data_IF_724989650091
#
_entry.id   IF_724989650091
#
_cell.length_a   1.000
_cell.length_b   1.000
_cell.length_c   1.000
_cell.angle_alpha   90.00
_cell.angle_beta   90.00
_cell.angle_gamma   90.00
#
_symmetry.space_group_name_H-M   'P 1'
#
loop_
_entity.id
_entity.type
_entity.pdbx_description
1 polymer ?
#
# COMPACT_ATOMS: atom_id res chain seq x y z
N UNK A 1 9.65 24.34 -53.59
CA UNK A 1 9.52 23.01 -52.41
C UNK A 1 8.19 23.66 -51.92
N UNK A 2 6.86 23.25 -52.15
CA UNK A 2 5.87 23.88 -51.68
C UNK A 2 5.49 23.80 -50.56
N UNK A 3 5.30 25.24 -49.90
CA UNK A 3 4.91 25.72 -48.72
C UNK A 3 3.34 24.82 -48.27
N UNK A 4 2.60 24.30 -48.90
CA UNK A 4 1.63 23.53 -48.64
C UNK A 4 2.30 21.87 -48.61
N UNK A 5 2.77 21.45 -49.15
CA UNK A 5 3.58 20.27 -48.52
C UNK A 5 4.34 20.28 -47.40
N UNK A 6 5.38 20.98 -46.76
CA UNK A 6 5.91 21.43 -45.75
C UNK A 6 4.81 21.48 -44.79
N UNK A 7 4.02 22.08 -44.93
CA UNK A 7 2.40 22.37 -43.69
C UNK A 7 2.03 21.07 -43.40
N UNK A 8 1.86 19.98 -44.41
CA UNK A 8 1.23 18.80 -44.17
C UNK A 8 2.21 18.10 -43.41
N UNK A 9 3.49 17.96 -44.01
CA UNK A 9 4.26 17.05 -43.02
C UNK A 9 4.24 17.71 -41.54
N UNK A 10 4.25 19.10 -41.40
CA UNK A 10 4.44 19.42 -39.69
C UNK A 10 3.22 18.78 -38.98
N UNK A 11 1.94 18.53 -39.70
CA UNK A 11 0.76 18.58 -39.10
C UNK A 11 0.99 17.64 -38.50
N UNK A 12 1.53 16.59 -40.00
CA UNK A 12 1.39 14.77 -39.31
C UNK A 12 2.56 14.58 -38.42
N UNK A 13 3.26 15.44 -38.31
CA UNK A 13 4.41 15.10 -37.40
C UNK A 13 3.95 15.72 -36.19
N UNK A 14 3.31 16.33 -35.76
CA UNK A 14 2.38 17.09 -34.44
C UNK A 14 1.57 16.34 -34.42
N UNK A 15 0.91 15.20 -35.11
CA UNK A 15 -0.40 14.63 -34.42
C UNK A 15 0.32 13.10 -34.00
N UNK A 16 1.36 12.90 -34.99
CA UNK A 16 2.13 11.50 -34.89
C UNK A 16 3.13 11.68 -33.10
N UNK A 17 3.47 12.56 -33.13
CA UNK A 17 4.30 13.31 -32.19
C UNK A 17 3.45 12.98 -30.46
N UNK A 18 2.48 13.46 -30.73
CA UNK A 18 1.71 13.69 -29.32
C UNK A 18 0.83 12.55 -29.24
N UNK A 19 0.37 11.20 -30.51
CA UNK A 19 -0.06 10.12 -30.10
C UNK A 19 0.81 9.23 -28.97
N UNK A 20 2.93 9.33 -30.00
CA UNK A 20 3.31 8.33 -29.43
C UNK A 20 3.88 9.02 -27.49
N UNK A 21 3.98 10.33 -27.52
CA UNK A 21 4.51 10.56 -25.97
C UNK A 21 2.96 10.39 -25.01
N UNK A 22 1.91 10.21 -25.65
CA UNK A 22 0.16 9.85 -24.40
C UNK A 22 0.47 8.52 -24.55
N UNK A 23 1.02 7.30 -25.58
CA UNK A 23 0.89 5.84 -25.35
C UNK A 23 2.32 5.78 -24.70
N UNK A 24 3.50 6.42 -24.16
CA UNK A 24 3.95 6.31 -23.21
C UNK A 24 3.88 7.10 -22.01
N UNK A 25 2.89 7.73 -21.66
CA UNK A 25 2.28 8.33 -20.59
C UNK A 25 1.02 6.86 -20.13
N UNK A 26 0.34 6.13 -20.68
CA UNK A 26 -0.43 5.26 -20.22
C UNK A 26 0.52 4.13 -19.45
N UNK A 27 1.47 4.14 -20.79
CA UNK A 27 2.37 2.84 -20.01
C UNK A 27 3.71 2.77 -18.83
N UNK A 28 3.51 4.18 -18.78
CA UNK A 28 4.16 4.51 -17.02
C UNK A 28 3.23 4.61 -16.13
N UNK A 29 2.00 4.74 -16.48
CA UNK A 29 0.71 4.69 -15.32
C UNK A 29 0.85 3.23 -15.04
N UNK A 30 0.94 2.42 -16.09
CA UNK A 30 -0.01 1.00 -15.52
C UNK A 30 1.09 0.59 -15.05
N UNK A 31 2.78 0.94 -14.70
CA UNK A 31 3.90 0.20 -14.38
C UNK A 31 3.79 0.95 -13.16
N UNK A 32 2.95 2.04 -12.68
CA UNK A 32 2.50 2.70 -11.61
C UNK A 32 1.95 1.99 -10.47
N UNK A 33 0.57 1.84 -11.52
CA UNK A 33 -0.47 1.12 -10.67
C UNK A 33 0.01 -0.44 -10.36
N UNK A 34 0.79 -1.22 -11.19
CA UNK A 34 1.33 -2.53 -10.39
C UNK A 34 2.38 -2.14 -9.63
N UNK A 35 3.09 -0.96 -9.15
CA UNK A 35 3.62 -0.90 -8.23
C UNK A 35 3.15 -0.64 -7.07
N UNK A 36 2.07 -0.04 -7.30
CA UNK A 36 1.48 0.13 -6.18
C UNK A 36 0.54 -1.04 -5.84
N UNK A 37 -0.35 -1.15 -6.45
CA UNK A 37 -0.74 -2.93 -5.89
C UNK A 37 0.19 -3.80 -5.69
N UNK A 38 1.10 -3.97 -5.64
CA UNK A 38 2.27 -4.91 -4.92
C UNK A 38 2.61 -4.18 -3.84
N UNK A 39 2.79 -3.03 -3.96
CA UNK A 39 2.57 -2.27 -2.29
C UNK A 39 1.48 -2.77 -1.44
N UNK A 40 0.27 -2.41 -2.05
CA UNK A 40 -0.32 -2.55 -1.34
C UNK A 40 -0.75 -4.30 -0.64
N UNK A 41 -0.24 -4.80 -1.27
CA UNK A 41 -0.57 -6.61 -1.24
C UNK A 41 0.48 -6.73 0.08
N UNK A 42 1.72 -5.94 -0.23
CA UNK A 42 2.55 -6.17 1.14
C UNK A 42 2.22 -5.75 2.37
N UNK A 43 1.59 -4.48 2.26
CA UNK A 43 1.03 -3.74 3.28
C UNK A 43 -0.08 -4.76 4.33
N UNK A 44 -1.34 -5.31 3.51
CA UNK A 44 -1.72 -6.45 3.35
C UNK A 44 -0.98 -7.49 4.24
N UNK A 45 0.13 -7.92 3.95
CA UNK A 45 0.55 -9.29 4.27
C UNK A 45 1.24 -8.73 5.61
N UNK A 46 1.54 -7.35 5.87
CA UNK A 46 2.01 -7.29 7.28
C UNK A 46 1.32 -6.68 8.29
N UNK A 47 0.03 -6.34 7.71
CA UNK A 47 -1.32 -6.61 8.56
C UNK A 47 -1.51 -7.32 9.13
N UNK A 48 -1.57 -8.67 8.35
CA UNK A 48 -1.78 -10.00 8.74
C UNK A 48 -0.35 -10.99 9.73
N UNK A 49 0.56 -10.30 9.38
CA UNK A 49 1.55 -10.85 10.47
C UNK A 49 1.25 -9.99 11.38
N UNK A 50 1.41 -8.75 11.80
CA UNK A 50 0.81 -8.25 12.79
C UNK A 50 -0.21 -8.64 13.52
N UNK A 51 -1.40 -8.73 13.07
CA UNK A 51 -2.37 -9.44 13.53
C UNK A 51 -2.11 -10.78 14.76
N UNK A 52 -1.57 -11.79 13.79
CA UNK A 52 -1.04 -12.73 14.02
C UNK A 52 0.11 -12.73 15.38
N UNK A 53 0.83 -11.53 15.45
CA UNK A 53 1.70 -11.76 16.47
C UNK A 53 0.67 -10.91 17.90
N UNK A 54 -0.09 -9.94 17.06
CA UNK A 54 -1.11 -9.15 18.49
C UNK A 54 -1.84 -10.59 18.94
N UNK A 55 -2.10 -11.36 18.22
CA UNK A 55 -3.14 -12.70 19.16
C UNK A 55 -2.16 -13.64 19.76
N UNK A 56 -1.12 -13.68 19.70
CA UNK A 56 0.14 -14.43 19.99
C UNK A 56 0.26 -13.92 21.64
N UNK A 57 0.51 -12.73 21.68
CA UNK A 57 1.18 -12.03 22.69
C UNK A 57 -0.17 -11.32 23.22
N UNK A 58 -1.30 -11.44 23.16
CA UNK A 58 -2.75 -11.69 24.01
C UNK A 58 -3.15 -12.64 24.75
N UNK A 59 -2.80 -14.01 23.61
CA UNK A 59 -2.70 -15.55 24.97
C UNK A 59 -1.54 -15.36 25.34
N UNK A 60 -0.56 -15.36 25.42
CA UNK A 60 0.71 -14.93 26.09
C UNK A 60 0.13 -14.42 27.47
N UNK A 61 -0.14 -12.77 27.53
CA UNK A 61 -0.51 -12.16 28.23
C UNK A 61 -1.65 -12.86 29.56
N UNK A 62 -3.06 -13.43 28.67
CA UNK A 62 -3.98 -13.97 29.79
C UNK A 62 -3.84 -15.45 30.22
N UNK A 63 -2.53 -16.19 29.72
CA UNK A 63 -1.55 -17.19 30.12
C UNK A 63 -1.31 -16.99 31.32
N UNK A 64 0.00 -15.70 31.06
CA UNK A 64 0.98 -14.92 32.15
C UNK A 64 -0.32 -14.27 33.64
N UNK A 65 -1.52 -14.22 33.11
CA UNK A 65 -1.94 -13.12 34.06
C UNK A 65 -2.69 -14.32 35.25
N UNK A 66 -3.51 -15.67 34.03
CA UNK A 66 -3.72 -16.71 34.67
C UNK A 66 -3.04 -17.32 35.60
N UNK A 67 -1.72 -17.66 35.50
CA UNK A 67 -0.23 -18.21 36.40
C UNK A 67 -0.40 -17.31 37.52
N UNK A 68 -0.31 -15.75 37.09
CA UNK A 68 -0.25 -14.82 38.62
C UNK A 68 -1.26 -15.07 39.37
N UNK A 69 -2.79 -14.72 38.91
CA UNK A 69 -3.81 -15.24 39.60
C UNK A 69 -3.63 -16.60 40.70
N UNK A 70 -3.51 -17.65 40.00
CA UNK A 70 -3.25 -19.19 40.79
C UNK A 70 -2.04 -19.03 42.12
N UNK A 71 -0.96 -17.90 41.64
CA UNK A 71 -0.26 -17.69 43.17
C UNK A 71 0.99 -18.77 43.02
N UNK A 72 1.34 -19.70 41.69
CA UNK A 72 1.92 -20.80 41.83
C UNK A 72 3.49 -20.98 41.77
N UNK A 73 4.12 -19.34 41.04
CA UNK A 73 4.98 -19.61 40.65
C UNK A 73 5.71 -17.76 41.30
N UNK A 74 6.86 -17.82 42.37
CA UNK A 74 7.34 -16.71 42.38
C UNK A 74 8.22 -15.29 41.39
N UNK A 75 7.43 -16.15 40.38
CA UNK A 75 8.21 -14.82 39.16
C UNK A 75 6.89 -15.20 38.25
N UNK A 76 6.04 -15.32 38.73
CA UNK A 76 4.84 -15.33 37.81
C UNK A 76 4.12 -13.48 37.80
N UNK A 77 4.69 -12.34 38.98
CA UNK A 77 4.40 -11.36 38.59
C UNK A 77 5.34 -10.61 37.27
N UNK A 78 6.89 -11.01 37.88
CA UNK A 78 7.97 -10.42 36.29
C UNK A 78 7.00 -11.09 35.03
N UNK A 79 6.71 -12.50 34.86
CA UNK A 79 6.05 -13.18 33.83
C UNK A 79 4.82 -12.26 33.04
N UNK A 80 3.98 -11.64 34.15
CA UNK A 80 2.95 -10.83 33.42
C UNK A 80 3.19 -9.56 33.52
N UNK A 81 4.28 -8.75 33.89
CA UNK A 81 4.85 -7.68 33.26
C UNK A 81 5.32 -7.64 32.30
N UNK A 82 6.28 -8.62 31.94
CA UNK A 82 6.71 -9.11 30.10
C UNK A 82 5.61 -9.25 29.42
N UNK A 83 4.47 -10.21 29.57
CA UNK A 83 3.66 -10.38 28.43
C UNK A 83 2.65 -9.08 28.34
N UNK A 84 2.32 -9.12 29.39
CA UNK A 84 1.50 -7.03 29.30
C UNK A 84 2.58 -6.29 28.25
N UNK A 85 3.81 -5.73 28.61
CA UNK A 85 4.63 -5.17 27.74
C UNK A 85 4.81 -6.04 26.21
N UNK A 86 4.90 -6.98 26.17
CA UNK A 86 4.76 -7.80 24.60
C UNK A 86 3.12 -7.54 23.85
N UNK A 87 2.18 -7.78 24.56
CA UNK A 87 1.25 -7.08 23.90
C UNK A 87 0.84 -5.64 24.05
N UNK A 88 1.46 -4.96 24.31
CA UNK A 88 1.16 -3.50 24.16
C UNK A 88 2.26 -3.24 22.85
N UNK A 89 3.92 -3.49 22.54
CA UNK A 89 4.28 -3.83 21.69
C UNK A 89 3.94 -4.04 19.78
N UNK A 90 2.99 -5.59 20.44
CA UNK A 90 2.32 -5.65 19.58
C UNK A 90 1.13 -5.27 18.67
N UNK A 91 0.53 -4.51 19.86
CA UNK A 91 -0.40 -3.77 19.10
C UNK A 91 0.09 -2.32 18.50
N UNK A 92 1.04 -2.05 19.17
CA UNK A 92 2.02 -0.78 18.27
C UNK A 92 1.86 -1.40 17.33
N UNK A 93 2.54 -2.29 17.10
CA UNK A 93 3.13 -2.99 15.76
C UNK A 93 2.00 -2.92 14.51
N UNK A 94 0.36 -3.46 15.06
CA UNK A 94 -0.53 -3.82 14.09
C UNK A 94 -1.20 -2.55 14.20
N UNK A 95 -1.03 -1.76 14.91
CA UNK A 95 -1.43 -0.24 14.46
C UNK A 95 -0.74 0.42 13.75
N UNK A 96 0.55 0.61 13.24
CA UNK A 96 1.94 0.86 12.05
C UNK A 96 1.26 -0.20 10.78
N UNK A 97 1.11 -1.10 11.08
CA UNK A 97 0.36 -2.29 9.83
C UNK A 97 -0.48 -1.75 9.05
N UNK A 98 -1.70 -1.11 10.21
CA UNK A 98 -2.64 -0.33 9.50
C UNK A 98 -1.94 0.97 9.15
N UNK A 99 -1.86 1.58 9.63
CA UNK A 99 -1.70 2.83 9.03
C UNK A 99 -0.40 2.72 7.69
N UNK A 100 0.03 2.01 7.18
CA UNK A 100 1.61 1.89 5.98
C UNK A 100 -0.06 1.09 4.68
N UNK A 101 -0.81 0.04 5.32
CA UNK A 101 -2.30 -0.29 4.43
C UNK A 101 -3.21 1.00 3.91
N UNK A 102 -3.12 1.97 4.74
CA UNK A 102 -4.08 2.93 4.49
C UNK A 102 -3.02 3.89 3.20
N UNK A 103 -2.12 4.08 3.94
CA UNK A 103 -1.26 5.00 2.59
C UNK A 103 -0.72 4.15 0.83
N UNK A 104 -1.00 2.48 1.30
CA UNK A 104 -0.53 1.90 -0.15
C UNK A 104 -2.15 1.70 -0.90
N UNK A 105 -3.02 1.93 -0.05
CA UNK A 105 -4.44 1.82 -0.76
C UNK A 105 -4.34 3.55 -1.51
N UNK A 106 -4.13 4.44 -0.49
CA UNK A 106 -4.37 5.85 -1.12
C UNK A 106 -3.45 5.94 -2.56
N UNK A 107 -2.01 5.55 -2.37
CA UNK A 107 -1.16 5.42 -3.62
C UNK A 107 -1.98 4.63 -4.98
N UNK A 108 -2.44 3.18 -4.26
CA UNK A 108 -3.32 2.77 -5.39
C UNK A 108 -4.36 3.10 -5.86
N UNK A 109 -5.19 3.85 -4.73
CA UNK A 109 -6.23 5.04 -5.85
C UNK A 109 -5.69 5.61 -6.09
N UNK A 110 -5.17 6.92 -6.30
CA UNK A 110 -4.42 7.73 -6.60
C UNK A 110 -3.97 7.54 -8.14
N UNK A 111 -3.58 6.66 -8.18
CA UNK A 111 -2.56 5.95 -9.24
C UNK A 111 -3.69 5.44 -10.53
N UNK A 112 -4.82 5.02 -10.04
CA UNK A 112 -6.39 4.08 -10.45
C UNK A 112 -6.90 5.54 -11.16
N UNK A 113 -7.23 6.56 -10.70
CA UNK A 113 -7.53 7.49 -10.83
C UNK A 113 -7.24 8.34 -12.14
N UNK A 114 -5.69 8.55 -11.68
CA UNK A 114 -4.84 9.38 -12.73
C UNK A 114 -5.31 8.48 -14.31
N UNK A 115 -4.96 7.37 -14.30
CA UNK A 115 -5.18 6.60 -15.51
C UNK A 115 -6.52 6.50 -16.08
N UNK A 116 -8.07 6.74 -15.26
CA UNK A 116 -8.64 6.95 -15.70
C UNK A 116 -9.39 8.29 -16.06
N UNK A 117 -8.57 9.52 -15.66
CA UNK A 117 -9.01 10.90 -15.79
C UNK A 117 -8.23 11.11 -16.99
N UNK A 118 -7.06 10.71 -17.71
CA UNK A 118 -6.18 10.15 -18.93
C UNK A 118 -7.27 9.80 -20.01
N UNK A 119 -7.78 8.59 -19.76
CA UNK A 119 -8.41 7.51 -20.44
C UNK A 119 -9.55 8.34 -21.05
N UNK A 120 -10.78 8.74 -19.98
CA UNK A 120 -11.85 9.88 -20.21
C UNK A 120 -11.04 11.08 -21.23
N UNK A 121 -10.14 11.93 -20.95
CA UNK A 121 -10.14 12.66 -21.51
C UNK A 121 -9.50 12.63 -23.14
N UNK A 122 -9.80 11.31 -23.73
CA UNK A 122 -8.96 10.73 -24.78
C UNK A 122 -10.27 10.06 -25.54
N UNK A 123 -11.25 10.16 -24.78
CA UNK A 123 -12.92 9.79 -25.39
C UNK A 123 -13.88 10.61 -25.37
N UNK A 124 -13.12 12.15 -25.25
CA UNK A 124 -14.07 13.17 -25.58
C UNK A 124 -13.80 13.98 -26.51
N UNK A 125 -12.44 13.68 -26.65
CA UNK A 125 -11.48 14.25 -28.27
C UNK A 125 -12.12 13.45 -29.75
#
# INVERSE_FOLDING_TARGET
MNKSLILGIFSFLLVFGTSQLNAQKTKELEKQEKMAEKEAKKAEKEVAKAEKEAEKAEKDAEKAEAEYEKGTNPKARANREKAKANKEKAMKNKERAMKNREKAEMKREKAKSKKTNIKKKWRLK
#
